data_IF_942731988950
#
_entry.id   IF_942731988950
#
_cell.length_a   1.000
_cell.length_b   1.000
_cell.length_c   1.000
_cell.angle_alpha   90.00
_cell.angle_beta   90.00
_cell.angle_gamma   90.00
#
_symmetry.space_group_name_H-M   'P 1'
#
loop_
_entity.id
_entity.type
_entity.pdbx_description
1 polymer ?
#
# COMPACT_ATOMS: atom_id res chain seq x y z
N UNK A 1 10.30 32.88 -40.92
CA UNK A 1 10.98 32.87 -39.63
C UNK A 1 9.76 31.76 -38.98
N UNK A 2 9.11 31.15 -39.97
CA UNK A 2 8.64 29.68 -39.14
C UNK A 2 9.54 28.94 -38.55
N UNK A 3 11.00 28.47 -39.05
CA UNK A 3 11.67 27.33 -38.33
C UNK A 3 12.27 28.04 -37.20
N UNK A 4 12.59 29.36 -36.70
CA UNK A 4 12.41 29.80 -35.22
C UNK A 4 11.27 29.37 -34.29
N UNK A 5 9.93 29.50 -34.72
CA UNK A 5 9.00 29.11 -34.24
C UNK A 5 8.57 27.87 -33.70
N UNK A 6 9.28 27.08 -34.83
CA UNK A 6 8.90 25.55 -34.79
C UNK A 6 10.26 24.93 -33.61
N UNK A 7 10.92 25.64 -33.95
CA UNK A 7 12.43 25.16 -32.97
C UNK A 7 11.85 25.54 -31.56
N UNK A 8 11.92 26.49 -31.39
CA UNK A 8 10.73 27.31 -29.95
C UNK A 8 10.01 26.31 -29.07
N UNK A 9 9.02 25.50 -30.42
CA UNK A 9 8.15 24.81 -29.85
C UNK A 9 8.32 23.10 -29.59
N UNK A 10 9.41 22.95 -30.67
CA UNK A 10 9.93 21.71 -30.20
C UNK A 10 11.15 21.38 -28.90
N UNK A 11 11.44 22.47 -28.87
CA UNK A 11 12.61 22.63 -27.05
C UNK A 11 11.27 22.80 -26.27
N UNK A 12 10.58 23.63 -26.54
CA UNK A 12 9.14 23.26 -25.32
C UNK A 12 8.16 22.02 -25.00
N UNK A 13 8.36 21.08 -26.04
CA UNK A 13 7.42 20.29 -26.10
C UNK A 13 8.80 19.22 -25.21
N UNK A 14 9.91 19.22 -25.37
CA UNK A 14 10.97 18.58 -24.82
C UNK A 14 11.11 18.84 -23.58
N UNK A 15 11.08 19.69 -23.29
CA UNK A 15 11.51 20.12 -22.05
C UNK A 15 9.71 20.23 -21.06
N UNK A 16 8.89 20.23 -21.73
CA UNK A 16 7.61 19.54 -20.53
C UNK A 16 7.98 18.28 -20.92
N UNK A 17 8.42 17.29 -21.87
CA UNK A 17 8.20 15.69 -21.43
C UNK A 17 9.36 15.34 -20.65
N UNK A 18 10.75 16.00 -20.53
CA UNK A 18 11.53 16.25 -19.49
C UNK A 18 10.67 16.59 -17.89
N UNK A 19 10.15 17.62 -17.93
CA UNK A 19 9.36 18.42 -16.34
C UNK A 19 8.06 16.85 -16.14
N UNK A 20 7.80 16.37 -17.34
CA UNK A 20 6.76 15.52 -16.66
C UNK A 20 7.00 14.00 -16.07
N UNK A 21 8.54 13.54 -16.41
CA UNK A 21 9.65 12.32 -15.82
C UNK A 21 9.86 12.90 -14.81
N UNK A 22 10.06 13.81 -14.33
CA UNK A 22 10.58 14.27 -13.10
C UNK A 22 9.66 14.81 -11.77
N UNK A 23 8.37 14.53 -12.34
CA UNK A 23 7.10 14.73 -11.48
C UNK A 23 6.50 13.16 -11.20
N UNK A 24 7.20 12.25 -11.72
CA UNK A 24 6.72 10.67 -11.43
C UNK A 24 7.23 10.46 -10.08
N UNK A 25 6.36 9.94 -9.37
CA UNK A 25 6.11 9.37 -8.17
C UNK A 25 7.11 8.33 -8.30
N UNK A 26 8.52 7.88 -7.39
CA UNK A 26 8.72 6.55 -7.71
C UNK A 26 7.95 5.62 -6.88
N UNK A 27 8.21 4.09 -7.23
CA UNK A 27 7.02 3.09 -7.18
C UNK A 27 7.62 2.19 -6.61
N UNK A 28 7.03 1.39 -5.62
CA UNK A 28 7.92 -0.01 -5.07
C UNK A 28 7.09 -0.93 -6.54
N UNK A 29 7.98 -1.89 -6.32
CA UNK A 29 7.59 -2.87 -7.51
C UNK A 29 6.66 -3.67 -7.12
N UNK A 30 5.64 -4.13 -8.11
CA UNK A 30 4.51 -4.47 -7.68
C UNK A 30 4.75 -6.43 -6.77
N UNK A 31 5.59 -6.99 -7.11
CA UNK A 31 5.67 -8.17 -6.15
C UNK A 31 6.39 -7.75 -4.99
N UNK A 32 7.06 -6.75 -4.64
CA UNK A 32 7.05 -6.51 -3.18
C UNK A 32 5.70 -5.96 -3.01
N UNK A 33 4.66 -5.42 -3.44
CA UNK A 33 3.16 -4.91 -3.08
C UNK A 33 2.55 -6.21 -2.58
N UNK A 34 2.44 -7.11 -3.40
CA UNK A 34 2.03 -8.63 -3.67
C UNK A 34 3.13 -9.10 -1.86
N UNK A 35 4.05 -9.19 -1.54
CA UNK A 35 4.83 -9.28 -0.45
C UNK A 35 4.16 -8.94 0.64
N UNK A 36 3.97 -7.37 0.53
CA UNK A 36 3.67 -6.52 1.82
C UNK A 36 2.05 -7.11 2.27
N UNK A 37 1.31 -7.26 0.62
CA UNK A 37 0.11 -7.61 1.38
C UNK A 37 -0.31 -8.94 1.82
N UNK A 38 0.46 -9.58 1.57
CA UNK A 38 -0.17 -11.25 1.97
C UNK A 38 0.40 -11.35 3.43
N UNK A 39 1.75 -10.90 3.52
CA UNK A 39 2.18 -10.78 4.79
C UNK A 39 1.39 -10.14 5.93
N UNK A 40 0.90 -9.13 5.46
CA UNK A 40 0.05 -8.18 6.16
C UNK A 40 -1.64 -9.09 6.63
N UNK A 41 -2.27 -9.18 5.56
CA UNK A 41 -3.37 -10.21 5.27
C UNK A 41 -3.23 -11.51 6.56
N UNK A 42 -2.29 -12.27 5.84
CA UNK A 42 -1.84 -13.12 6.76
C UNK A 42 -1.34 -13.14 7.92
N UNK A 43 -0.89 -11.87 9.07
CA UNK A 43 -0.80 -11.43 10.49
C UNK A 43 -2.00 -11.12 11.11
N UNK A 44 -3.06 -10.29 10.42
CA UNK A 44 -4.42 -10.06 10.46
C UNK A 44 -5.25 -11.52 11.07
N UNK A 45 -5.36 -12.05 9.70
CA UNK A 45 -5.76 -13.72 10.33
C UNK A 45 -5.55 -14.48 11.05
N UNK A 46 -4.12 -14.17 11.41
CA UNK A 46 -3.63 -15.00 12.94
C UNK A 46 -4.14 -14.65 13.99
N UNK A 47 -4.08 -13.01 14.19
CA UNK A 47 -4.56 -12.61 15.54
C UNK A 47 -5.86 -12.74 15.19
N UNK A 48 -7.04 -12.55 14.27
CA UNK A 48 -8.03 -12.97 14.39
C UNK A 48 -8.49 -14.42 15.36
N UNK A 49 -7.73 -15.22 14.62
CA UNK A 49 -7.65 -16.81 14.81
C UNK A 49 -7.74 -16.75 16.61
N UNK A 50 -6.45 -16.34 17.12
CA UNK A 50 -5.89 -16.33 18.20
C UNK A 50 -6.63 -15.41 18.95
N UNK A 51 -7.55 -14.47 19.23
CA UNK A 51 -8.45 -14.03 19.47
C UNK A 51 -9.73 -14.92 19.93
N UNK A 52 -10.26 -15.29 18.99
CA UNK A 52 -11.39 -16.57 18.64
C UNK A 52 -10.95 -17.85 19.66
N UNK A 53 -9.96 -18.31 19.61
CA UNK A 53 -9.40 -19.17 20.41
C UNK A 53 -8.79 -18.71 22.24
N UNK A 54 -8.60 -18.07 22.25
CA UNK A 54 -8.79 -17.31 23.54
C UNK A 54 -10.22 -16.77 24.32
N UNK A 55 -10.87 -16.59 23.31
CA UNK A 55 -12.32 -16.80 23.76
C UNK A 55 -13.37 -18.02 24.16
N UNK A 56 -12.79 -19.01 22.88
CA UNK A 56 -13.18 -20.43 22.95
C UNK A 56 -12.64 -20.98 24.79
N UNK A 57 -11.32 -20.36 24.88
CA UNK A 57 -10.71 -20.74 25.70
C UNK A 57 -11.20 -20.70 27.57
N UNK A 58 -11.62 -18.97 27.45
CA UNK A 58 -12.04 -18.35 28.63
C UNK A 58 -13.26 -18.95 28.80
N UNK A 59 -14.31 -19.55 27.72
CA UNK A 59 -15.40 -20.09 28.23
C UNK A 59 -15.61 -21.39 28.75
N UNK A 60 -13.97 -22.40 28.13
CA UNK A 60 -14.30 -23.36 28.51
C UNK A 60 -13.34 -24.07 29.88
N UNK A 61 -12.43 -22.85 30.70
CA UNK A 61 -11.95 -22.78 31.95
C UNK A 61 -13.27 -22.59 32.89
N UNK A 62 -14.64 -22.15 32.51
CA UNK A 62 -15.63 -22.59 33.44
C UNK A 62 -16.17 -23.56 33.29
N UNK A 63 -15.53 -24.77 33.00
CA UNK A 63 -15.58 -26.35 33.21
C UNK A 63 -14.70 -27.43 32.90
N UNK A 64 -13.60 -26.61 33.70
CA UNK A 64 -12.45 -27.90 33.78
C UNK A 64 -10.95 -27.00 33.58
N UNK A 65 -10.55 -27.59 34.67
CA UNK A 65 -9.09 -26.68 35.48
C UNK A 65 -8.18 -27.76 34.35
N UNK A 66 -6.90 -26.95 34.00
CA UNK A 66 -5.71 -26.98 33.45
C UNK A 66 -5.22 -28.00 32.92
N UNK A 67 -4.85 -27.89 31.05
CA UNK A 67 -3.85 -28.75 30.77
C UNK A 67 -3.25 -27.61 30.52
N UNK A 68 -1.36 -27.90 30.96
CA UNK A 68 -0.74 -27.14 30.68
C UNK A 68 -0.10 -27.46 29.25
N UNK A 69 0.13 -26.22 28.43
CA UNK A 69 0.52 -26.26 27.36
C UNK A 69 1.67 -24.80 26.90
N UNK A 70 3.03 -25.47 27.58
CA UNK A 70 4.08 -25.46 27.43
C UNK A 70 4.49 -25.30 25.92
N UNK A 71 4.81 -24.93 24.66
CA UNK A 71 6.09 -24.89 23.72
C UNK A 71 5.29 -25.72 22.51
N UNK A 72 4.24 -25.95 22.84
CA UNK A 72 3.19 -25.94 21.05
C UNK A 72 3.13 -24.52 19.82
N UNK A 73 3.41 -24.71 19.17
CA UNK A 73 3.31 -23.50 18.27
C UNK A 73 1.92 -23.02 18.44
N UNK A 74 1.29 -21.94 18.49
CA UNK A 74 0.28 -21.42 18.64
C UNK A 74 -0.59 -22.28 17.29
N UNK A 75 -2.25 -23.07 17.65
CA UNK A 75 -2.70 -23.63 16.62
C UNK A 75 -2.94 -22.44 15.14
N UNK A 76 -2.84 -20.97 15.58
CA UNK A 76 -3.30 -19.65 14.88
C UNK A 76 -1.86 -19.86 13.49
N UNK A 77 -0.97 -20.44 13.69
CA UNK A 77 0.18 -20.17 13.03
C UNK A 77 0.75 -21.96 12.85
N UNK A 78 -0.25 -23.16 12.59
CA UNK A 78 -0.91 -24.55 11.73
C UNK A 78 -0.19 -24.38 10.40
N UNK A 79 0.31 -24.85 9.83
CA UNK A 79 1.08 -25.23 8.50
C UNK A 79 -0.43 -24.91 7.78
N UNK A 80 -1.33 -26.18 8.39
CA UNK A 80 -2.51 -26.08 7.42
C UNK A 80 -3.36 -24.89 7.32
N UNK A 81 -3.90 -24.11 8.89
CA UNK A 81 -4.28 -22.85 8.72
C UNK A 81 -3.77 -21.58 8.07
N UNK A 82 -2.37 -21.88 7.85
CA UNK A 82 -1.74 -21.01 7.09
C UNK A 82 -1.82 -21.08 5.40
N UNK A 83 -2.14 -22.58 5.04
CA UNK A 83 -2.40 -22.98 3.73
C UNK A 83 -3.40 -22.32 3.15
N UNK A 84 -4.68 -22.44 4.65
CA UNK A 84 -6.45 -22.37 4.75
C UNK A 84 -5.79 -20.16 3.98
N UNK A 85 -5.15 -19.78 5.19
CA UNK A 85 -5.53 -18.25 4.56
C UNK A 85 -5.06 -18.00 3.33
N UNK A 86 -3.59 -18.50 3.19
CA UNK A 86 -3.21 -18.20 1.41
C UNK A 86 -3.89 -18.25 0.15
N UNK A 87 -4.98 -20.19 0.33
CA UNK A 87 -6.06 -19.85 -0.45
C UNK A 87 -6.98 -18.81 -0.79
N UNK A 88 -7.07 -18.10 0.07
CA UNK A 88 -8.06 -16.73 -0.14
C UNK A 88 -7.33 -15.53 0.05
N UNK A 89 -6.28 -15.17 0.42
CA UNK A 89 -5.47 -14.13 0.14
C UNK A 89 -5.97 -13.24 -0.39
N UNK A 90 -5.18 -13.44 -1.89
CA UNK A 90 -5.22 -12.87 -3.32
C UNK A 90 -6.45 -12.18 -3.50
N UNK A 91 -7.60 -12.53 -3.25
CA UNK A 91 -9.32 -12.11 -3.20
C UNK A 91 -9.28 -10.66 -2.46
N UNK A 92 -8.06 -10.78 -1.60
CA UNK A 92 -7.80 -9.15 -0.75
C UNK A 92 -6.92 -7.74 -1.44
N UNK A 93 -6.45 -8.23 -2.65
CA UNK A 93 -5.83 -7.28 -3.58
C UNK A 93 -6.90 -5.85 -3.77
N UNK A 94 -8.71 -6.67 -3.75
CA UNK A 94 -9.62 -5.82 -4.01
C UNK A 94 -9.86 -4.58 -2.85
N UNK A 95 -9.36 -4.94 -1.71
CA UNK A 95 -8.86 -3.84 -0.38
C UNK A 95 -7.40 -3.29 -0.23
N UNK A 96 -6.70 -3.34 -1.45
CA UNK A 96 -5.55 -2.79 -1.20
C UNK A 96 -5.85 -1.65 -2.78
N UNK A 97 -4.94 -0.19 -2.12
CA UNK A 97 -4.59 0.39 -3.36
C UNK A 97 -2.72 0.81 -3.10
N UNK A 98 -2.12 1.65 -4.66
CA UNK A 98 -1.41 2.40 -4.26
C UNK A 98 -1.54 3.50 -3.89
N UNK A 99 -0.45 4.23 -3.01
CA UNK A 99 -0.39 5.48 -2.53
C UNK A 99 0.64 5.71 -1.99
N UNK A 100 1.02 7.06 -1.46
CA UNK A 100 2.14 8.07 -1.31
C UNK A 100 2.66 7.85 -0.44
N UNK A 101 3.56 7.24 0.53
CA UNK A 101 4.16 6.88 1.92
C UNK A 101 4.27 8.60 2.35
N UNK A 102 3.93 8.79 3.46
CA UNK A 102 4.16 10.07 4.04
C UNK A 102 5.73 10.93 4.31
N UNK A 103 6.21 9.68 4.85
CA UNK A 103 7.42 10.09 5.02
C UNK A 103 8.38 9.64 4.09
N UNK A 104 8.43 8.60 3.39
CA UNK A 104 9.67 8.66 2.39
C UNK A 104 9.22 9.15 0.76
N UNK A 105 7.75 9.77 0.63
CA UNK A 105 7.92 10.39 -0.44
C UNK A 105 7.47 9.27 -1.94
N UNK A 106 7.68 8.08 -1.21
CA UNK A 106 7.74 6.84 -2.30
C UNK A 106 6.23 6.20 -2.35
N UNK A 107 5.72 5.87 -3.51
CA UNK A 107 4.54 5.09 -3.78
C UNK A 107 4.40 4.06 -3.23
N UNK A 108 3.43 3.55 -2.51
CA UNK A 108 3.75 1.71 -1.77
C UNK A 108 2.68 1.36 -1.76
N UNK A 109 1.86 0.25 -1.53
CA UNK A 109 0.62 -0.76 -1.82
C UNK A 109 0.51 -0.26 -0.04
N UNK A 110 -0.60 0.04 0.00
CA UNK A 110 -1.58 -0.21 1.09
C UNK A 110 -3.00 -0.49 1.54
N UNK A 111 -3.16 -0.80 2.33
CA UNK A 111 -4.90 -1.37 2.48
C UNK A 111 -5.51 -0.36 2.59
N UNK A 112 -6.57 -0.17 1.41
CA UNK A 112 -7.45 0.62 1.36
C UNK A 112 -8.20 1.75 2.97
N UNK A 113 -8.62 0.54 3.65
CA UNK A 113 -8.82 1.05 5.29
C UNK A 113 -8.13 1.81 5.94
N UNK A 114 -6.93 1.95 5.34
CA UNK A 114 -6.04 3.09 5.79
C UNK A 114 -6.31 4.68 4.91
N UNK A 115 -7.75 4.86 4.57
CA UNK A 115 -7.86 5.83 3.33
C UNK A 115 -7.42 7.15 3.37
N UNK A 116 -6.94 7.66 4.49
CA UNK A 116 -6.37 8.74 4.92
C UNK A 116 -5.32 9.43 3.98
N UNK A 117 -4.62 8.35 3.23
CA UNK A 117 -3.22 8.59 2.35
C UNK A 117 -3.05 8.97 0.84
N UNK A 118 -2.07 9.85 0.70
CA UNK A 118 -2.69 10.39 -1.08
C UNK A 118 -2.72 9.21 -2.03
N UNK A 119 -3.73 8.73 -2.55
CA UNK A 119 -3.73 7.70 -3.33
C UNK A 119 -2.73 8.23 -4.73
N UNK A 120 -2.15 7.43 -5.27
CA UNK A 120 -1.31 7.09 -6.63
C UNK A 120 -2.55 6.62 -8.10
N UNK A 121 -3.12 7.98 -8.53
CA UNK A 121 -4.15 7.14 -10.02
C UNK A 121 -3.11 6.33 -10.61
N UNK A 122 -4.24 5.47 -11.01
CA UNK A 122 -4.57 4.23 -12.18
C UNK A 122 -2.84 3.71 -12.38
N UNK A 123 -2.41 3.60 -10.46
CA UNK A 123 -1.01 2.56 -11.03
C UNK A 123 -1.02 0.70 -11.32
N UNK A 124 -2.03 0.51 -10.93
CA UNK A 124 -2.34 -0.91 -11.31
C UNK A 124 -3.91 -1.03 -11.18
N UNK A 125 -4.57 -2.11 -12.00
CA UNK A 125 -6.30 -2.67 -11.31
C UNK A 125 -5.94 -3.35 -10.56
N UNK A 126 -7.30 -3.48 -9.85
CA UNK A 126 -7.20 -4.60 -8.92
C UNK A 126 -7.62 -6.54 -9.83
N UNK A 127 -7.58 -6.48 -10.93
CA UNK A 127 -7.22 -7.68 -11.36
C UNK A 127 -5.75 -8.00 -11.65
N UNK A 128 -4.80 -7.02 -12.59
CA UNK A 128 -3.43 -7.09 -12.21
C UNK A 128 -2.70 -7.21 -10.85
N UNK A 129 -3.74 -6.39 -9.57
CA UNK A 129 -3.07 -7.13 -8.53
C UNK A 129 -3.02 -8.52 -7.83
N UNK A 130 -4.09 -8.75 -8.41
CA UNK A 130 -4.35 -10.24 -8.04
C UNK A 130 -3.61 -11.47 -8.44
N UNK A 131 -3.46 -10.91 -10.01
CA UNK A 131 -2.75 -12.06 -10.37
C UNK A 131 -0.80 -11.84 -10.04
N UNK A 132 -1.04 -10.88 -9.58
CA UNK A 132 0.25 -10.26 -9.05
C UNK A 132 0.62 -11.30 -7.62
N UNK A 133 -0.17 -11.09 -7.03
CA UNK A 133 -0.50 -12.14 -5.99
C UNK A 133 -0.84 -13.63 -5.81
N UNK A 134 -1.31 -13.69 -7.34
CA UNK A 134 -0.88 -15.07 -7.35
C UNK A 134 0.62 -15.68 -7.82
N UNK A 135 1.31 -14.87 -8.87
CA UNK A 135 2.22 -15.12 -9.66
C UNK A 135 3.76 -14.77 -8.21
N UNK A 136 3.00 -14.37 -7.21
CA UNK A 136 4.16 -14.36 -5.75
C UNK A 136 4.02 -15.63 -5.10
N UNK A 137 2.72 -15.95 -4.63
CA UNK A 137 2.50 -17.22 -4.22
C UNK A 137 3.16 -18.33 -4.74
N UNK A 138 2.71 -18.53 -6.37
CA UNK A 138 3.32 -19.31 -6.56
C UNK A 138 4.91 -19.99 -6.86
N UNK A 139 5.56 -18.65 -6.40
CA UNK A 139 7.49 -18.57 -5.80
C UNK A 139 7.40 -18.79 -4.65
N UNK A 140 6.97 -18.35 -3.95
CA UNK A 140 7.15 -18.35 -2.34
C UNK A 140 6.06 -18.81 -1.38
N UNK A 141 5.34 -19.34 -1.71
CA UNK A 141 4.31 -19.75 -0.72
C UNK A 141 5.03 -20.75 0.23
N UNK A 142 5.91 -21.74 0.01
CA UNK A 142 6.56 -22.65 1.30
C UNK A 142 7.65 -21.72 2.12
N UNK A 143 8.45 -20.89 1.27
CA UNK A 143 8.98 -20.14 2.45
C UNK A 143 8.31 -18.90 3.37
N UNK A 144 7.11 -18.60 2.45
CA UNK A 144 6.43 -17.85 3.14
C UNK A 144 5.75 -18.52 4.81
N UNK A 145 4.75 -19.74 4.01
CA UNK A 145 4.88 -20.32 5.12
C UNK A 145 5.45 -21.02 6.36
N UNK A 146 6.95 -20.96 6.00
CA UNK A 146 7.70 -21.23 7.26
C UNK A 146 8.36 -20.31 7.79
N UNK A 147 8.40 -18.79 7.39
CA UNK A 147 8.45 -17.91 8.10
C UNK A 147 7.12 -17.86 9.10
N UNK A 148 5.83 -17.83 8.58
CA UNK A 148 4.69 -17.71 8.92
C UNK A 148 4.41 -18.32 10.60
N UNK A 149 5.12 -19.18 10.58
CA UNK A 149 4.87 -20.47 11.79
C UNK A 149 5.80 -19.59 12.98
N UNK A 150 6.18 -18.66 12.89
CA UNK A 150 6.94 -18.01 14.23
C UNK A 150 6.49 -16.43 13.82
N UNK A 151 6.30 -15.91 15.18
CA UNK A 151 5.74 -14.16 15.44
C UNK A 151 7.37 -13.26 15.53
N UNK A 152 7.14 -12.29 14.35
CA UNK A 152 7.87 -11.21 14.62
C UNK A 152 6.97 -10.12 14.85
N UNK A 153 7.91 -8.79 15.14
CA UNK A 153 7.77 -7.70 15.22
C UNK A 153 7.39 -6.62 13.81
N UNK A 154 8.22 -7.15 13.10
CA UNK A 154 7.74 -6.56 11.96
C UNK A 154 7.91 -7.35 10.59
N UNK A 155 6.95 -8.35 10.43
CA UNK A 155 6.94 -9.68 9.62
C UNK A 155 7.17 -9.26 8.06
N UNK A 156 6.68 -8.01 7.44
CA UNK A 156 6.79 -7.60 6.07
C UNK A 156 8.15 -7.03 6.28
N UNK A 157 9.25 -6.53 6.78
CA UNK A 157 10.11 -5.89 7.09
C UNK A 157 11.39 -7.12 6.33
N UNK A 158 11.38 -7.86 7.63
CA UNK A 158 11.75 -9.55 8.11
C UNK A 158 11.52 -10.25 6.80
N UNK A 159 10.31 -10.30 6.26
CA UNK A 159 10.40 -11.52 5.23
C UNK A 159 10.59 -10.52 3.71
N UNK A 160 9.96 -9.89 3.57
CA UNK A 160 9.84 -9.11 1.93
C UNK A 160 11.57 -8.27 1.60
N UNK A 161 11.86 -7.63 2.92
CA UNK A 161 12.91 -7.50 2.31
C UNK A 161 14.22 -7.98 2.75
N UNK A 162 14.35 -8.20 3.80
CA UNK A 162 15.63 -9.20 4.80
C UNK A 162 15.72 -10.93 4.15
N UNK A 163 14.81 -10.85 3.88
CA UNK A 163 14.55 -12.80 3.56
C UNK A 163 14.56 -12.95 1.91
N UNK A 164 13.43 -12.70 1.24
CA UNK A 164 13.64 -12.41 -0.05
C UNK A 164 14.06 -11.52 -0.85
N UNK A 165 14.58 -10.47 -0.21
CA UNK A 165 14.40 -9.21 -0.87
C UNK A 165 13.97 -8.56 -2.23
N UNK A 166 12.36 -8.82 -1.94
CA UNK A 166 12.06 -8.50 -3.22
C UNK A 166 11.40 -6.81 -3.18
N UNK A 167 11.66 -6.42 -1.79
CA UNK A 167 11.36 -5.21 -1.52
C UNK A 167 12.72 -4.18 -0.92
N UNK A 168 12.92 -2.91 -0.97
CA UNK A 168 13.80 -2.24 -0.53
C UNK A 168 13.47 -1.98 0.59
N UNK A 169 14.52 -0.89 1.84
CA UNK A 169 14.53 -0.76 3.42
C UNK A 169 13.11 0.17 3.09
N UNK A 170 13.37 1.43 2.09
CA UNK A 170 12.33 2.16 1.97
C UNK A 170 10.81 1.94 1.56
N UNK A 171 10.95 0.64 0.92
CA UNK A 171 9.48 0.15 0.61
C UNK A 171 8.52 -0.56 1.84
N UNK A 172 9.54 -0.87 2.41
CA UNK A 172 9.06 -1.57 3.85
C UNK A 172 8.61 -0.38 5.58
N UNK A 173 9.04 0.84 5.02
CA UNK A 173 9.01 1.73 6.30
C UNK A 173 7.85 1.97 6.96
N UNK A 174 7.44 1.32 8.11
CA UNK A 174 6.15 1.30 8.92
C UNK A 174 5.56 2.64 8.75
N UNK A 175 4.16 2.43 8.34
CA UNK A 175 3.19 4.01 8.38
C UNK A 175 2.52 3.95 9.46
N UNK A 176 2.42 5.03 10.26
CA UNK A 176 2.07 4.83 11.64
C UNK A 176 0.36 6.06 11.35
N UNK A 177 -0.04 5.67 12.50
CA UNK A 177 -1.43 6.64 12.36
C UNK A 177 -1.63 7.99 12.14
N UNK A 178 -0.03 8.36 13.13
CA UNK A 178 0.05 9.85 12.71
C UNK A 178 0.65 10.72 11.69
N UNK A 179 1.30 9.76 11.02
CA UNK A 179 1.68 10.16 9.57
C UNK A 179 0.02 10.14 8.52
N UNK A 180 -0.34 9.01 8.65
CA UNK A 180 -1.83 9.10 8.02
C UNK A 180 -2.27 10.62 7.93
N UNK A 181 -2.74 11.05 9.25
CA UNK A 181 -3.12 12.36 9.59
C UNK A 181 -1.92 13.52 9.05
N UNK A 182 -1.28 13.79 9.00
CA UNK A 182 0.02 14.63 8.42
C UNK A 182 -0.69 14.34 6.23
N UNK A 183 -0.61 13.50 5.68
CA UNK A 183 -0.94 13.21 4.47
C UNK A 183 -2.59 14.05 4.30
N UNK A 184 -3.15 13.55 5.24
CA UNK A 184 -4.75 14.44 4.98
C UNK A 184 -4.34 16.13 4.64
N UNK A 185 -3.91 16.28 5.75
CA UNK A 185 -3.59 17.98 5.85
C UNK A 185 -2.46 18.24 4.58
N UNK A 186 -1.82 17.70 3.86
CA UNK A 186 -0.87 18.44 2.84
C UNK A 186 -1.96 17.86 1.98
N UNK A 187 -2.95 17.15 1.79
CA UNK A 187 -3.58 16.80 0.46
C UNK A 187 -4.62 17.86 0.75
N UNK A 188 -5.02 18.76 1.64
CA UNK A 188 -6.32 19.86 1.69
C UNK A 188 -5.56 20.97 1.60
N UNK A 189 -4.30 20.89 2.03
CA UNK A 189 -3.45 22.24 1.04
C UNK A 189 -3.88 22.25 -0.51
N UNK A 190 -3.53 20.88 -0.88
CA UNK A 190 -3.09 20.71 -2.28
C UNK A 190 -4.53 20.86 -3.33
N UNK A 191 -5.42 20.86 -2.53
CA UNK A 191 -6.71 21.38 -2.71
C UNK A 191 -7.41 22.64 -3.02
N UNK A 192 -6.81 22.90 -1.56
CA UNK A 192 -7.37 24.42 -1.41
C UNK A 192 -6.33 25.50 -2.75
N UNK A 193 -5.31 24.92 -2.85
CA UNK A 193 -4.27 25.76 -3.70
C UNK A 193 -5.01 25.36 -5.26
N UNK A 194 -5.77 24.27 -5.44
CA UNK A 194 -6.17 23.44 -6.84
C UNK A 194 -7.73 24.73 -6.73
N UNK A 195 -7.99 24.72 -6.06
CA UNK A 195 -9.21 25.73 -5.73
C UNK A 195 -9.14 27.56 -6.08
N UNK A 196 -8.75 28.02 -5.26
CA UNK A 196 -7.75 29.05 -5.21
C UNK A 196 -7.45 29.45 -6.59
N UNK A 197 -6.26 28.67 -7.07
CA UNK A 197 -6.05 28.81 -8.73
C UNK A 197 -6.80 29.16 -9.68
N UNK A 198 -8.29 27.84 -9.91
CA UNK A 198 -9.38 27.79 -10.39
C UNK A 198 -10.14 29.09 -10.37
N UNK A 199 -10.35 29.89 -9.17
CA UNK A 199 -10.98 30.80 -9.00
C UNK A 199 -10.33 31.88 -9.46
N UNK A 200 -9.14 32.13 -9.40
CA UNK A 200 -8.23 33.21 -10.01
C UNK A 200 -8.64 33.09 -11.86
N UNK A 201 -8.31 32.16 -12.34
CA UNK A 201 -8.59 31.93 -13.36
C UNK A 201 -9.83 32.16 -14.14
N UNK A 202 -11.02 32.05 -12.98
CA UNK A 202 -12.77 32.49 -13.57
C UNK A 202 -12.55 34.06 -13.42
N UNK A 203 -11.67 34.88 -12.55
CA UNK A 203 -11.68 35.93 -12.25
C UNK A 203 -11.03 36.42 -13.31
N UNK A 204 -9.94 36.26 -14.31
CA UNK A 204 -9.10 36.71 -15.37
C UNK A 204 -10.11 36.24 -16.61
N UNK A 205 -11.32 35.83 -16.61
CA UNK A 205 -11.71 35.63 -17.69
C UNK A 205 -12.92 36.50 -17.87
N UNK A 206 -13.87 36.89 -16.43
CA UNK A 206 -14.68 37.97 -16.24
C UNK A 206 -14.24 39.35 -16.56
N UNK A 207 -12.76 39.62 -16.23
CA UNK A 207 -12.46 40.99 -16.37
C UNK A 207 -11.64 40.91 -18.16
N UNK A 208 -11.87 40.03 -18.46
CA UNK A 208 -11.80 40.28 -19.79
C UNK A 208 -12.60 40.36 -20.82
N UNK A 209 -13.94 40.07 -20.33
CA UNK A 209 -15.27 40.86 -21.17
C UNK A 209 -15.48 41.92 -21.14
N UNK A 210 -15.18 42.48 -20.17
CA UNK A 210 -15.33 43.89 -19.72
C UNK A 210 -14.89 44.78 -20.65
N UNK A 211 -13.47 44.64 -21.26
CA UNK A 211 -12.63 45.28 -21.85
C UNK A 211 -13.13 45.22 -23.54
N UNK A 212 -13.79 44.62 -24.01
CA UNK A 212 -14.68 44.63 -25.37
C UNK A 212 -15.92 45.43 -25.71
N UNK A 213 -16.02 45.91 -24.49
CA UNK A 213 -17.74 46.54 -24.98
C UNK A 213 -17.50 48.13 -25.08
#
# INVERSE_FOLDING_TARGET
MDYCVQFVWISLFILISLITECFAIPMASVTCGACTMIVTEMEIKIAELEEKIREKSYYRLSETKNHGINDKKPLSRSEIQLSEVLETVCVKAAEWSAVVHPRTGKGVYARRATLKLKQVPEHLTIYQFEDACNDFLDSYEDQLIKFARSKYEEPVRQFCYETIEVCTAVDVTPMTDEESGKAQILSDEEKEKKVEKALDELRRDANGLDDEL
#
